data_IF_163436608827
#
_entry.id   IF_163436608827
#
_cell.length_a   1.000
_cell.length_b   1.000
_cell.length_c   1.000
_cell.angle_alpha   90.00
_cell.angle_beta   90.00
_cell.angle_gamma   90.00
#
_symmetry.space_group_name_H-M   'P 1'
#
loop_
_entity.id
_entity.type
_entity.pdbx_description
1 polymer ?
#
# COMPACT_ATOMS: atom_id res chain seq x y z
N UNK A 1 -0.64 -0.50 19.65
CA UNK A 1 -0.36 0.29 17.81
C UNK A 1 -1.76 0.23 17.41
N UNK A 2 -1.51 1.26 16.27
CA UNK A 2 -3.08 1.09 15.81
C UNK A 2 -2.95 0.17 14.20
N UNK A 3 -4.08 -0.25 14.16
CA UNK A 3 -4.84 -0.64 12.79
C UNK A 3 -5.15 -0.21 11.63
N UNK A 4 -4.54 -0.09 10.66
CA UNK A 4 -5.06 0.23 9.47
C UNK A 4 -6.52 0.58 9.05
N UNK A 5 -6.88 1.84 8.75
CA UNK A 5 -8.26 1.95 8.34
C UNK A 5 -8.73 1.77 6.53
N UNK A 6 -9.12 0.58 6.33
CA UNK A 6 -9.16 0.50 5.02
C UNK A 6 -9.66 1.05 4.17
N UNK A 7 -11.03 1.70 4.68
CA UNK A 7 -12.28 2.31 4.40
C UNK A 7 -11.86 4.05 3.76
N UNK A 8 -10.58 4.24 4.56
CA UNK A 8 -10.58 5.58 4.14
C UNK A 8 -9.77 5.96 3.27
N UNK A 9 -8.96 4.71 2.09
CA UNK A 9 -8.30 4.87 1.16
C UNK A 9 -9.38 5.20 0.19
N UNK A 10 -9.18 6.35 -0.83
CA UNK A 10 -10.21 6.81 -1.97
C UNK A 10 -10.07 5.50 -2.66
N UNK A 11 -11.58 5.27 -3.32
CA UNK A 11 -11.76 4.26 -4.22
C UNK A 11 -10.78 4.49 -5.57
N UNK A 12 -10.51 5.93 -5.88
CA UNK A 12 -9.80 5.88 -7.37
C UNK A 12 -8.11 5.30 -6.63
N UNK A 13 -7.84 5.59 -5.70
CA UNK A 13 -6.50 4.90 -5.39
C UNK A 13 -6.48 3.55 -5.87
N UNK A 14 -7.50 3.05 -5.25
CA UNK A 14 -7.67 1.02 -5.54
C UNK A 14 -7.91 0.43 -7.04
N UNK A 15 -8.56 2.05 -7.55
CA UNK A 15 -8.49 1.84 -9.18
C UNK A 15 -7.65 1.95 -10.03
N UNK A 16 -6.56 2.94 -9.18
CA UNK A 16 -5.70 3.12 -10.15
C UNK A 16 -4.57 2.19 -10.48
N UNK A 17 -4.29 1.91 -9.01
CA UNK A 17 -3.64 0.50 -8.97
C UNK A 17 -3.75 -0.80 -9.50
N UNK A 18 -5.63 -1.53 -9.67
CA UNK A 18 -5.90 -2.08 -10.91
C UNK A 18 -5.84 -1.87 -11.99
N UNK A 19 -5.64 -0.51 -12.60
CA UNK A 19 -5.51 -0.18 -13.92
C UNK A 19 -3.85 -0.55 -14.14
N UNK A 20 -2.86 -0.18 -13.52
CA UNK A 20 -1.59 -0.14 -13.40
C UNK A 20 -1.26 -1.69 -13.66
N UNK A 21 -2.13 -2.88 -12.67
CA UNK A 21 -1.81 -4.34 -13.18
C UNK A 21 -2.07 -4.58 -14.54
N UNK A 22 -3.14 -4.12 -14.75
CA UNK A 22 -3.74 -4.22 -16.59
C UNK A 22 -2.54 -4.27 -17.27
N UNK A 23 -1.56 -2.96 -17.22
CA UNK A 23 -0.70 -2.48 -17.77
C UNK A 23 0.61 -3.09 -17.73
N UNK A 24 0.44 -4.38 -17.07
CA UNK A 24 1.75 -5.56 -16.60
C UNK A 24 2.92 -4.35 -15.94
N UNK A 25 2.57 -3.66 -15.13
CA UNK A 25 3.78 -2.52 -14.39
C UNK A 25 3.59 -2.98 -12.82
N UNK A 26 2.43 -3.85 -12.18
CA UNK A 26 2.28 -4.39 -11.12
C UNK A 26 2.27 -6.56 -11.21
N UNK A 27 3.10 -6.53 -10.88
CA UNK A 27 3.06 -8.47 -10.74
C UNK A 27 1.77 -8.68 -10.13
N UNK A 28 1.04 -9.70 -10.62
CA UNK A 28 0.26 -10.52 -9.76
C UNK A 28 0.87 -10.76 -8.43
N UNK A 29 1.33 -11.24 -8.13
CA UNK A 29 2.58 -11.70 -7.04
C UNK A 29 2.30 -10.82 -5.92
N UNK A 30 2.88 -9.71 -6.54
CA UNK A 30 2.64 -8.29 -5.46
C UNK A 30 1.59 -8.04 -5.13
N UNK A 31 0.64 -8.07 -5.63
CA UNK A 31 -0.90 -7.67 -5.36
C UNK A 31 -1.50 -8.84 -4.15
N UNK A 32 -0.92 -9.97 -4.76
CA UNK A 32 -1.65 -11.30 -3.75
C UNK A 32 -0.86 -10.81 -2.23
N UNK A 33 0.90 -10.38 -2.17
CA UNK A 33 0.91 -10.15 -1.23
C UNK A 33 0.45 -9.21 -0.14
N UNK A 34 -0.03 -7.59 -1.11
CA UNK A 34 -0.81 -7.20 -0.73
C UNK A 34 -2.28 -7.06 0.02
N UNK A 35 -3.03 -8.52 -0.66
CA UNK A 35 -4.10 -9.08 -0.13
C UNK A 35 -3.74 -9.85 0.97
N UNK A 36 -2.37 -10.93 1.31
CA UNK A 36 -2.08 -11.28 2.64
C UNK A 36 -1.71 -10.80 3.77
N UNK A 37 -1.02 -9.69 3.35
CA UNK A 37 -0.80 -8.29 4.13
C UNK A 37 -1.96 -7.56 4.79
N UNK A 38 -2.90 -7.44 4.07
CA UNK A 38 -4.06 -7.06 4.74
C UNK A 38 -4.69 -7.61 5.26
N UNK A 39 -5.27 -8.97 4.98
CA UNK A 39 -5.41 -10.20 5.77
C UNK A 39 -5.07 -10.56 7.29
N UNK A 40 -3.66 -10.63 7.36
CA UNK A 40 -2.92 -9.94 8.19
C UNK A 40 -3.27 -8.83 10.19
N UNK A 41 -3.98 -7.98 8.92
CA UNK A 41 -4.79 -6.88 9.68
C UNK A 41 -3.22 -6.14 10.67
N UNK A 42 -2.22 -5.69 9.87
CA UNK A 42 -1.12 -5.15 10.11
C UNK A 42 -1.11 -4.35 11.45
N UNK A 43 -0.01 -3.95 11.94
CA UNK A 43 -0.04 -2.46 12.98
C UNK A 43 0.98 -1.88 11.99
N UNK A 44 0.90 -0.57 12.22
CA UNK A 44 0.91 0.44 11.92
C UNK A 44 1.96 1.90 12.96
N UNK A 45 2.78 2.02 12.85
CA UNK A 45 3.11 3.48 13.60
C UNK A 45 2.17 4.75 13.46
N UNK A 46 2.56 5.95 14.29
CA UNK A 46 1.89 6.81 13.68
C UNK A 46 2.12 8.12 13.16
N UNK A 47 2.68 7.93 12.65
CA UNK A 47 3.89 8.83 11.78
C UNK A 47 3.95 8.62 10.67
N UNK A 48 4.31 8.74 9.44
CA UNK A 48 4.57 8.13 7.80
C UNK A 48 4.91 7.05 7.85
N UNK A 49 4.41 5.85 7.05
CA UNK A 49 5.06 4.69 7.10
C UNK A 49 5.08 3.72 6.02
N UNK A 50 5.65 3.53 4.94
CA UNK A 50 5.28 2.10 4.43
C UNK A 50 5.29 0.85 3.96
N UNK A 51 5.14 0.25 3.01
CA UNK A 51 5.22 -0.82 3.09
C UNK A 51 5.38 -1.49 1.50
N UNK A 52 6.97 -2.01 1.22
CA UNK A 52 7.41 -2.47 -0.36
C UNK A 52 7.05 -3.89 -0.34
N UNK A 53 6.15 -3.74 -1.25
CA UNK A 53 5.93 -5.22 -1.82
C UNK A 53 6.41 -5.36 -3.56
N UNK A 54 7.56 -4.54 -3.68
CA UNK A 54 8.49 -4.92 -5.25
C UNK A 54 7.86 -4.06 -6.19
N UNK A 55 7.36 -4.11 -6.95
CA UNK A 55 6.46 -3.51 -8.32
C UNK A 55 6.13 -2.31 -7.89
N UNK A 56 5.56 -2.19 -6.48
CA UNK A 56 4.48 -0.85 -6.18
C UNK A 56 5.09 -0.60 -4.52
N UNK A 57 4.53 0.23 -3.85
CA UNK A 57 4.39 0.41 -2.14
C UNK A 57 3.30 1.23 -1.61
N UNK A 58 2.87 0.62 -0.59
CA UNK A 58 1.22 1.24 -0.19
C UNK A 58 2.44 2.71 0.89
N UNK A 59 1.76 3.41 1.17
CA UNK A 59 2.21 4.53 1.87
C UNK A 59 0.95 5.39 2.50
N UNK A 60 1.15 5.66 3.87
CA UNK A 60 -0.01 6.21 5.08
C UNK A 60 0.83 6.41 5.89
N UNK A 61 -0.13 7.48 6.94
CA UNK A 61 0.20 8.19 8.05
C UNK A 61 -0.70 7.72 9.03
N UNK A 62 -0.24 7.55 10.30
CA UNK A 62 -0.96 6.53 11.68
C UNK A 62 -1.73 5.43 10.71
N UNK A 63 -3.22 5.64 11.17
CA UNK A 63 -3.99 4.46 10.78
C UNK A 63 -4.83 4.53 9.24
N UNK A 64 -4.19 5.82 8.85
CA UNK A 64 -5.35 6.23 7.35
C UNK A 64 -3.73 6.02 5.98
N UNK A 65 -4.16 4.71 5.54
CA UNK A 65 -3.58 4.80 4.15
C UNK A 65 -3.62 5.81 3.08
N UNK A 66 -2.82 6.18 2.46
CA UNK A 66 -2.73 7.54 1.67
C UNK A 66 -2.31 7.68 0.18
N UNK A 67 -1.84 6.17 0.07
CA UNK A 67 -1.75 6.38 -1.81
C UNK A 67 -1.11 4.83 -1.91
N UNK A 68 -0.75 4.31 -3.40
CA UNK A 68 0.51 4.13 -3.99
C UNK A 68 1.27 4.36 -4.21
N UNK A 69 2.97 4.03 -4.43
CA UNK A 69 3.91 4.39 -5.37
C UNK A 69 4.53 3.54 -6.08
N UNK A 70 4.52 3.47 -7.47
CA UNK A 70 5.57 2.31 -8.70
C UNK A 70 6.80 2.36 -7.69
N UNK A 71 7.59 1.00 -8.22
CA UNK A 71 8.35 0.65 -8.19
C UNK A 71 9.26 1.94 -8.88
N UNK A 72 10.38 1.98 -8.11
CA UNK A 72 11.82 3.80 -8.38
C UNK A 72 11.22 4.83 -7.67
N UNK A 73 9.92 4.93 -7.43
CA UNK A 73 9.62 5.94 -6.22
C UNK A 73 9.95 6.36 -4.71
N UNK A 74 10.03 7.04 -4.52
CA UNK A 74 11.15 7.19 -3.03
C UNK A 74 9.37 7.34 -1.86
N UNK A 75 9.34 6.81 -1.33
CA UNK A 75 8.88 6.85 0.32
C UNK A 75 9.05 7.16 0.85
N UNK A 76 8.36 8.05 2.00
CA UNK A 76 9.02 8.55 3.29
C UNK A 76 8.51 7.92 4.52
N UNK A 77 9.03 7.90 5.68
CA UNK A 77 8.61 7.84 7.03
C UNK A 77 8.93 6.33 7.04
N UNK A 78 8.51 5.15 8.28
CA UNK A 78 9.40 4.01 8.44
C UNK A 78 9.08 2.89 7.32
N UNK A 79 9.76 2.32 7.01
CA UNK A 79 9.31 0.99 6.57
C UNK A 79 9.06 0.04 7.01
N UNK A 80 7.56 -0.55 6.87
CA UNK A 80 7.27 -1.83 7.96
C UNK A 80 8.02 -2.78 7.18
#
# INVERSE_FOLDING_TARGET
MPKIHWERLPREKWAHLRDRAKERKISKEDLYDLAEWKAQDPDVPDGDWYEDFGSFKLCGAGRYPSTFLMAGQTARGTHL
#
